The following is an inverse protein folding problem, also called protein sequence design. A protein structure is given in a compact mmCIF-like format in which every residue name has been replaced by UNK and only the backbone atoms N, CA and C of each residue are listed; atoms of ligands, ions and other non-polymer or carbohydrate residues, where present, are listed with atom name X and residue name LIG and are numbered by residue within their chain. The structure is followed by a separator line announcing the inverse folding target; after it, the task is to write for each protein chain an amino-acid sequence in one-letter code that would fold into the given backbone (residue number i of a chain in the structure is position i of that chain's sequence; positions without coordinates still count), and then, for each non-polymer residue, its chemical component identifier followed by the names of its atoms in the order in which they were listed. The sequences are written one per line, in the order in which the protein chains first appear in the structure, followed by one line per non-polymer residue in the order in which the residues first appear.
data_IF_777420589841
#
_entry.id   IF_777420589841
#
_cell.length_a   1.000
_cell.length_b   1.000
_cell.length_c   1.000
_cell.angle_alpha   90.00
_cell.angle_beta   90.00
_cell.angle_gamma   90.00
#
_symmetry.space_group_name_H-M   'P 1'
#
loop_
_entity.id
_entity.type
_entity.pdbx_description
1 polymer ?
#
# COMPACT_ATOMS: atom_id res chain seq x y z
N UNK A 1 22.03 -6.56 -16.28
CA UNK A 1 20.79 -5.49 -16.03
C UNK A 1 21.36 -4.36 -15.43
N UNK A 2 20.65 -2.82 -16.04
CA UNK A 2 20.99 -1.36 -15.32
C UNK A 2 19.98 -1.56 -14.21
N UNK A 3 20.10 -1.00 -13.25
CA UNK A 3 19.61 -1.16 -12.32
C UNK A 3 19.20 0.74 -12.33
N UNK A 4 18.17 1.43 -12.77
CA UNK A 4 18.31 2.67 -13.19
C UNK A 4 17.98 3.82 -11.83
N UNK A 5 17.09 3.42 -10.91
CA UNK A 5 16.38 3.85 -9.56
C UNK A 5 16.32 3.17 -9.24
N UNK A 6 16.59 3.32 -7.48
CA UNK A 6 16.13 3.01 -6.22
C UNK A 6 14.81 3.44 -6.06
N UNK A 7 13.30 3.29 -6.08
CA UNK A 7 12.36 3.94 -5.55
C UNK A 7 11.85 3.23 -3.87
N UNK A 8 11.68 4.60 -2.75
CA UNK A 8 11.70 3.73 -1.83
C UNK A 8 9.82 3.89 -1.58
N UNK A 9 9.09 3.18 -1.85
CA UNK A 9 7.72 2.86 -1.44
C UNK A 9 7.71 2.82 -0.16
N UNK A 10 6.51 3.55 0.37
CA UNK A 10 5.67 3.51 1.77
C UNK A 10 4.60 3.15 1.58
N UNK A 11 4.23 2.00 2.50
CA UNK A 11 3.29 1.38 2.98
C UNK A 11 2.37 2.39 4.16
N UNK A 12 1.03 2.76 3.56
CA UNK A 12 0.04 3.65 4.64
C UNK A 12 -0.85 2.72 4.33
N UNK A 13 -1.30 2.90 5.74
CA UNK A 13 -2.33 2.31 6.34
C UNK A 13 -3.10 3.27 7.04
N UNK A 14 -4.58 3.12 7.27
CA UNK A 14 -5.66 4.72 7.97
C UNK A 14 -4.80 3.82 9.28
N UNK A 15 -4.90 5.08 10.23
CA UNK A 15 -4.95 4.70 11.88
C UNK A 15 -5.63 4.02 12.53
N UNK A 16 -7.09 4.02 12.02
CA UNK A 16 -7.77 3.16 12.96
C UNK A 16 -8.26 1.43 12.14
N UNK A 17 -7.10 1.25 11.42
CA UNK A 17 -6.55 -0.54 10.94
C UNK A 17 -6.98 -0.80 12.18
N UNK A 18 -7.43 -2.08 12.08
CA UNK A 18 -6.79 -3.30 12.91
C UNK A 18 -5.09 -4.06 12.87
N UNK A 19 -5.21 -3.37 11.98
CA UNK A 19 -3.66 -3.73 11.01
C UNK A 19 -2.32 -2.59 11.38
N UNK A 20 -2.41 -2.33 12.60
CA UNK A 20 -1.17 -0.95 13.31
C UNK A 20 -0.24 -1.79 13.16
N UNK A 21 0.37 -3.30 12.96
CA UNK A 21 1.30 -3.79 12.92
C UNK A 21 1.54 -4.36 11.53
N UNK A 22 2.31 -4.21 10.32
CA UNK A 22 2.62 -5.25 9.25
C UNK A 22 2.95 -6.63 9.17
N UNK A 23 2.66 -6.87 10.56
CA UNK A 23 2.80 -8.80 10.55
C UNK A 23 1.03 -8.85 10.86
N UNK A 24 0.40 -8.34 11.54
CA UNK A 24 -1.08 -8.28 12.11
C UNK A 24 -2.12 -7.91 10.53
N UNK A 25 -1.16 -7.56 9.89
CA UNK A 25 -1.93 -7.39 8.26
C UNK A 25 -1.59 -8.05 7.26
N UNK A 26 -0.72 -8.69 7.35
CA UNK A 26 -0.34 -10.41 6.93
C UNK A 26 -1.04 -11.01 6.58
N UNK A 27 -1.39 -11.26 8.63
CA UNK A 27 -1.67 -12.40 8.97
C UNK A 27 -3.54 -12.08 8.80
N UNK A 28 -4.05 -10.99 8.85
CA UNK A 28 -5.16 -10.84 8.62
C UNK A 28 -5.81 -10.61 7.13
N UNK A 29 -4.48 -10.33 6.07
CA UNK A 29 -4.17 -10.43 4.74
C UNK A 29 -4.38 -12.10 4.00
N UNK A 30 -4.13 -13.17 4.85
CA UNK A 30 -3.45 -14.27 4.49
C UNK A 30 -4.98 -14.88 5.24
N UNK A 31 -5.62 -14.28 6.62
CA UNK A 31 -6.83 -15.06 6.63
C UNK A 31 -7.88 -14.79 5.99
N UNK A 32 -7.98 -13.61 5.48
CA UNK A 32 -9.47 -12.82 4.47
C UNK A 32 -8.60 -12.66 3.00
N UNK A 33 -8.88 -13.41 1.86
CA UNK A 33 -7.99 -13.28 1.08
C UNK A 33 -9.36 -12.26 0.34
N UNK A 34 -9.41 -11.38 -0.87
CA UNK A 34 -10.00 -10.74 -1.43
C UNK A 34 -10.79 -9.98 -0.56
N UNK A 35 -10.14 -10.06 0.88
CA UNK A 35 -11.33 -8.49 1.72
C UNK A 35 -10.78 -7.39 1.95
N UNK A 36 -9.30 -7.19 1.96
CA UNK A 36 -8.50 -6.11 1.67
C UNK A 36 -8.73 -5.55 0.06
N UNK A 37 -8.72 -4.08 0.49
CA UNK A 37 -8.52 -3.56 -1.36
C UNK A 37 -7.08 -2.24 -0.92
N UNK A 38 -6.42 -2.20 -1.36
CA UNK A 38 -5.50 -1.46 -1.97
C UNK A 38 -5.35 -0.63 -3.00
N UNK A 39 -5.45 0.99 -3.08
CA UNK A 39 -5.25 1.78 -3.89
C UNK A 39 -4.07 2.05 -4.48
N UNK A 40 -4.06 2.51 -5.92
CA UNK A 40 -2.87 3.03 -6.89
C UNK A 40 -3.36 4.40 -7.43
N UNK A 41 -2.21 5.26 -8.02
CA UNK A 41 -2.83 5.98 -8.75
C UNK A 41 -3.25 5.43 -10.67
N UNK A 42 -3.57 4.42 -10.49
CA UNK A 42 -3.23 3.79 -11.72
C UNK A 42 -2.74 2.46 -11.85
N UNK A 43 -3.35 1.92 -12.76
CA UNK A 43 -2.77 0.12 -13.09
C UNK A 43 -1.59 0.76 -13.78
N UNK A 44 -0.41 -0.19 -13.19
CA UNK A 44 0.78 0.04 -13.69
C UNK A 44 1.95 1.19 -13.19
N UNK A 45 1.57 2.13 -12.30
CA UNK A 45 2.17 2.81 -11.25
C UNK A 45 2.52 2.35 -10.33
N UNK A 46 4.00 2.82 -9.61
CA UNK A 46 5.12 2.19 -8.86
C UNK A 46 3.97 2.07 -7.44
N UNK A 47 2.89 2.80 -7.05
CA UNK A 47 2.24 1.76 -6.44
C UNK A 47 1.22 0.48 -6.40
N UNK A 48 1.46 0.93 -7.61
CA UNK A 48 0.55 -0.67 -7.77
C UNK A 48 1.31 -1.87 -8.05
N UNK A 49 2.98 -1.56 -8.75
CA UNK A 49 3.82 -3.11 -8.80
C UNK A 49 4.43 -3.35 -7.30
N UNK A 50 4.31 -2.25 -6.76
CA UNK A 50 4.51 -2.44 -5.01
C UNK A 50 3.87 -3.12 -4.15
N UNK A 51 2.63 -2.50 -4.55
CA UNK A 51 1.26 -3.66 -3.73
C UNK A 51 1.24 -5.16 -4.21
N UNK A 52 1.80 -5.54 -5.70
CA UNK A 52 1.71 -6.79 -6.18
C UNK A 52 2.90 -7.16 -5.98
N UNK A 53 4.07 -6.25 -5.80
CA UNK A 53 5.15 -7.26 -5.19
C UNK A 53 5.30 -7.89 -3.49
N UNK A 54 4.22 -7.16 -3.17
CA UNK A 54 3.90 -7.16 -1.36
C UNK A 54 2.97 -8.60 -1.60
N UNK A 55 1.93 -8.44 -2.47
CA UNK A 55 1.46 -9.42 -2.43
C UNK A 55 2.00 -10.97 -2.51
N UNK A 56 3.05 -10.87 -3.07
CA UNK A 56 3.44 -12.22 -4.06
C UNK A 56 5.01 -12.24 -2.91
N UNK A 57 4.89 -11.58 -2.22
CA UNK A 57 6.35 -11.76 -1.30
C UNK A 57 5.73 -12.22 -0.11
N UNK A 58 4.20 -11.80 0.58
CA UNK A 58 3.73 -11.83 1.37
C UNK A 58 2.55 -13.23 1.38
N UNK A 59 2.31 -13.78 0.32
CA UNK A 59 1.28 -14.83 -0.40
C UNK A 59 0.01 -14.09 0.31
N UNK A 60 -0.28 -13.41 0.17
CA UNK A 60 -1.82 -11.89 -0.05
C UNK A 60 -2.12 -12.26 -1.24
N UNK A 61 -3.71 -12.16 -1.46
CA UNK A 61 -4.45 -11.79 -2.79
C UNK A 61 -5.57 -10.04 -1.79
N UNK A 62 -4.68 -9.10 -2.46
CA UNK A 62 -5.85 -8.06 -1.92
C UNK A 62 -5.86 -7.65 -3.37
N UNK A 63 -7.45 -6.57 -3.40
CA UNK A 63 -8.08 -6.17 -4.47
C UNK A 63 -7.12 -4.80 -4.90
N UNK A 64 -7.41 -4.61 -6.17
CA UNK A 64 -6.15 -3.29 -6.95
C UNK A 64 -7.87 -2.57 -7.00
N UNK A 65 -7.69 -1.23 -6.57
CA UNK A 65 -8.56 -0.30 -6.70
C UNK A 65 -7.77 0.91 -7.51
N UNK A 66 -8.33 1.05 -8.53
CA UNK A 66 -7.54 2.22 -9.62
C UNK A 66 -7.89 4.04 -9.18
N UNK A 67 -7.22 4.96 -8.97
CA UNK A 67 -8.30 6.12 -8.75
C UNK A 67 -7.02 6.77 -9.74
N UNK A 68 -7.60 8.55 -10.13
CA UNK A 68 -6.92 8.91 -10.96
C UNK A 68 -5.90 10.20 -10.47
N UNK A 69 -5.62 9.93 -9.31
CA UNK A 69 -4.61 10.57 -8.57
C UNK A 69 -4.23 10.26 -6.79
N UNK A 70 -3.06 10.68 -6.47
CA UNK A 70 -2.39 10.51 -5.09
C UNK A 70 -3.86 11.29 -4.27
N UNK A 71 -4.62 12.29 -4.40
CA UNK A 71 -5.38 12.94 -3.54
C UNK A 71 -6.83 12.12 -3.47
N UNK A 72 -7.07 11.31 -4.29
CA UNK A 72 -8.59 10.37 -4.45
C UNK A 72 -7.85 8.93 -3.86
N UNK A 73 -6.86 8.64 -4.24
CA UNK A 73 -6.19 7.52 -3.24
C UNK A 73 -6.41 8.01 -1.82
N UNK A 74 -5.79 9.52 -1.08
CA UNK A 74 -6.12 9.50 0.26
C UNK A 74 -7.64 9.56 0.73
N UNK A 75 -8.27 10.18 -0.11
CA UNK A 75 -9.71 10.52 0.67
C UNK A 75 -9.98 8.94 0.64
N UNK A 76 -10.27 8.26 -0.41
CA UNK A 76 -10.62 6.47 -0.05
C UNK A 76 -10.05 6.08 1.36
N UNK A 77 -8.86 5.87 1.34
CA UNK A 77 -8.04 5.44 2.32
C UNK A 77 -8.31 5.89 3.60
N UNK A 78 -9.04 7.40 3.68
CA UNK A 78 -9.62 7.75 5.04
C UNK A 78 -10.77 7.35 4.89
N UNK A 79 -11.63 7.19 4.00
CA UNK A 79 -13.01 6.97 3.86
C UNK A 79 -13.31 5.44 4.38
N UNK A 80 -12.09 4.47 4.59
CA UNK A 80 -11.66 3.01 4.54
C UNK A 80 -12.52 2.20 3.04
N UNK A 81 -12.87 2.65 1.73
CA UNK A 81 -13.12 2.14 0.88
C UNK A 81 -11.56 1.42 0.88
N UNK A 82 -10.34 1.77 0.98
CA UNK A 82 -8.92 0.85 0.89
C UNK A 82 -8.22 1.04 1.67
N UNK A 83 -7.73 -0.31 2.42
CA UNK A 83 -7.27 -0.40 3.80
C UNK A 83 -5.82 -0.20 3.78
N UNK A 84 -4.95 -0.07 2.38
CA UNK A 84 -3.64 0.26 2.25
C UNK A 84 -3.32 1.38 0.74
N UNK A 85 -2.21 1.86 0.62
CA UNK A 85 -1.73 3.01 -0.28
C UNK A 85 -0.04 2.53 0.03
N UNK A 86 0.22 2.42 -1.10
CA UNK A 86 1.59 2.46 -1.64
C UNK A 86 2.17 3.64 -2.40
N UNK A 87 2.84 4.37 -1.55
CA UNK A 87 3.59 5.80 -2.12
C UNK A 87 4.60 5.72 -1.97
N UNK A 88 5.70 6.46 -3.06
CA UNK A 88 6.75 6.68 -3.76
C UNK A 88 7.19 7.71 -3.08
N UNK A 89 6.36 8.98 -2.45
CA UNK A 89 6.92 10.07 -1.47
C UNK A 89 5.94 10.16 -0.55
N UNK A 90 7.38 9.83 0.61
CA UNK A 90 6.44 10.43 2.30
C UNK A 90 5.85 11.36 2.73
N UNK A 91 5.86 12.62 1.35
CA UNK A 91 5.85 13.67 1.73
C UNK A 91 4.16 14.21 1.49
N UNK A 92 3.32 13.22 1.00
CA UNK A 92 1.86 13.26 1.16
C UNK A 92 0.83 12.54 2.26
N UNK A 93 1.96 11.72 3.45
CA UNK A 93 1.18 11.40 4.24
C UNK A 93 1.15 11.48 5.98
N UNK A 94 2.41 12.43 5.95
CA UNK A 94 2.89 12.47 7.54
C UNK A 94 2.03 12.82 8.42
N UNK A 95 0.95 13.85 8.32
CA UNK A 95 0.38 14.29 9.21
C UNK A 95 -0.63 13.41 9.58
N UNK A 96 -1.45 12.10 8.91
CA UNK A 96 -2.84 11.59 9.26
C UNK A 96 -2.43 10.26 9.26
N UNK A 97 -1.15 9.56 8.76
CA UNK A 97 -1.06 8.28 8.96
C UNK A 97 0.26 7.99 9.41
N UNK A 98 -0.09 6.40 10.48
CA UNK A 98 1.30 5.56 10.46
C UNK A 98 2.40 5.27 9.10
N UNK A 99 3.34 5.49 8.67
CA UNK A 99 4.22 4.90 7.54
C UNK A 99 5.11 4.07 8.00
N UNK A 100 4.69 3.08 7.55
CA UNK A 100 6.25 2.03 7.59
C UNK A 100 6.57 2.21 6.20
N UNK A 101 7.93 2.20 6.26
CA UNK A 101 8.64 2.55 5.51
C UNK A 101 9.02 1.06 4.37
N UNK A 102 8.69 0.61 3.45
CA UNK A 102 9.10 -1.06 2.95
C UNK A 102 10.26 -0.54 2.01
N UNK A 103 11.53 -1.02 2.53
CA UNK A 103 12.67 -1.04 2.07
C UNK A 103 12.75 -2.08 0.88
N UNK A 104 13.14 -1.86 -0.20
CA UNK A 104 13.63 -2.85 -1.25
C UNK A 104 15.14 -3.96 -0.70
N UNK A 105 15.33 -4.36 -0.60
CA UNK A 105 16.03 -5.15 0.05
C UNK A 105 17.13 -5.95 -1.37
N UNK A 106 18.15 -5.07 -1.64
CA UNK A 106 19.20 -5.63 -2.08
C UNK A 106 19.35 -6.07 -3.70
#
# INVERSE_FOLDING_TARGET
MALVSVVSLVLVVPKNSPATHLDSLIAYAKANPSKLNFGSVGAGSLGHLGAELFNTMTNTSMTHIPYKGSPQVMTALISGEIHMYFVASASSALPQFNLTKLRPSG
#
